data_IF_719452380781
#
_entry.id   IF_719452380781
#
_cell.length_a   1.000
_cell.length_b   1.000
_cell.length_c   1.000
_cell.angle_alpha   90.00
_cell.angle_beta   90.00
_cell.angle_gamma   90.00
#
_symmetry.space_group_name_H-M   'P 1'
#
loop_
_entity.id
_entity.type
_entity.pdbx_description
1 polymer ?
#
# COMPACT_ATOMS: atom_id res chain seq x y z
N UNK A 1 3.61 -38.59 -8.92
CA UNK A 1 3.76 -37.72 -7.48
C UNK A 1 2.19 -38.12 -7.13
N UNK A 2 1.53 -38.47 -6.42
CA UNK A 2 0.56 -39.01 -6.25
C UNK A 2 -0.43 -37.34 -5.35
N UNK A 3 -1.28 -36.62 -5.42
CA UNK A 3 -1.89 -35.77 -5.07
C UNK A 3 -2.58 -36.16 -4.05
N UNK A 4 -2.10 -35.94 -2.17
CA UNK A 4 -2.70 -36.50 -1.33
C UNK A 4 -3.67 -35.13 -0.79
N UNK A 5 -4.95 -35.49 -0.86
CA UNK A 5 -5.93 -34.70 -0.69
C UNK A 5 -6.52 -35.16 0.75
N UNK A 6 -5.57 -35.07 2.05
CA UNK A 6 -5.91 -35.70 3.15
C UNK A 6 -7.37 -35.27 4.00
N UNK A 7 -8.27 -35.77 4.14
CA UNK A 7 -9.49 -35.38 4.85
C UNK A 7 -9.19 -36.45 6.14
N UNK A 8 -8.97 -35.72 6.88
CA UNK A 8 -9.27 -36.32 7.99
C UNK A 8 -10.56 -36.99 8.68
N UNK A 9 -10.92 -38.17 8.48
CA UNK A 9 -12.28 -38.94 8.82
C UNK A 9 -12.22 -38.74 10.51
N UNK A 10 -13.13 -38.03 10.60
CA UNK A 10 -13.19 -38.04 12.39
C UNK A 10 -13.77 -39.15 12.75
N UNK A 11 -13.03 -38.92 14.26
CA UNK A 11 -12.64 -39.82 15.13
C UNK A 11 -13.26 -38.95 16.47
N UNK A 12 -14.49 -39.21 16.80
CA UNK A 12 -15.29 -38.59 17.67
C UNK A 12 -14.88 -37.98 19.11
N UNK A 13 -13.57 -38.25 19.33
CA UNK A 13 -12.71 -37.35 20.20
C UNK A 13 -11.82 -36.31 19.24
N UNK A 14 -11.96 -36.30 17.95
CA UNK A 14 -11.26 -34.76 17.58
C UNK A 14 -12.04 -33.44 17.39
N UNK A 15 -11.31 -32.40 17.78
CA UNK A 15 -11.77 -31.35 17.66
C UNK A 15 -12.14 -31.02 16.18
N UNK A 16 -13.92 -30.74 15.95
CA UNK A 16 -13.86 -30.23 14.56
C UNK A 16 -12.81 -29.25 14.35
N UNK A 17 -12.66 -29.40 12.69
CA UNK A 17 -11.68 -28.64 11.66
C UNK A 17 -12.44 -28.34 10.75
N UNK A 18 -12.33 -26.67 10.17
CA UNK A 18 -12.82 -26.92 8.92
C UNK A 18 -12.18 -26.95 8.01
N UNK A 19 -12.82 -27.45 6.82
CA UNK A 19 -12.17 -27.82 5.64
C UNK A 19 -11.24 -26.68 4.79
N UNK A 20 -10.16 -27.17 4.15
CA UNK A 20 -9.26 -25.90 4.11
C UNK A 20 -8.92 -26.27 2.41
N UNK A 21 -8.52 -25.03 1.61
CA UNK A 21 -8.42 -25.43 0.47
C UNK A 21 -6.78 -25.22 -0.26
N UNK A 22 -5.81 -25.25 0.90
CA UNK A 22 -4.79 -25.35 1.02
C UNK A 22 -4.26 -26.40 -0.04
N UNK A 23 -3.32 -26.23 -0.96
CA UNK A 23 -2.54 -27.26 -1.46
C UNK A 23 -0.94 -27.80 -0.80
N UNK A 24 -1.14 -29.11 -0.30
CA UNK A 24 -0.05 -29.40 0.47
C UNK A 24 1.07 -29.59 -0.79
N UNK A 25 2.19 -29.38 -0.72
CA UNK A 25 3.34 -29.78 -1.62
C UNK A 25 4.32 -30.77 -1.36
N UNK A 26 4.54 -30.87 0.20
CA UNK A 26 5.52 -31.47 1.22
C UNK A 26 5.19 -31.30 2.66
N UNK A 27 6.32 -31.85 3.30
CA UNK A 27 6.04 -31.67 5.09
C UNK A 27 7.31 -31.48 5.45
N UNK A 28 7.88 -30.60 6.05
CA UNK A 28 9.30 -30.66 6.87
C UNK A 28 8.71 -31.39 8.19
N UNK A 29 9.81 -32.18 8.83
CA UNK A 29 10.00 -33.01 9.77
C UNK A 29 11.00 -32.27 10.68
N UNK A 30 9.96 -31.30 12.02
CA UNK A 30 10.98 -30.56 12.54
C UNK A 30 9.61 -30.73 13.89
N UNK A 31 9.89 -31.38 14.68
CA UNK A 31 9.32 -31.38 16.11
C UNK A 31 7.42 -32.43 15.50
N UNK A 32 8.00 -32.78 14.58
CA UNK A 32 6.55 -33.31 14.22
C UNK A 32 6.52 -33.56 12.50
N UNK A 33 5.43 -33.62 12.26
CA UNK A 33 5.04 -33.51 10.16
C UNK A 33 4.42 -32.04 10.19
N UNK A 34 5.27 -31.05 9.64
CA UNK A 34 4.68 -29.51 9.11
C UNK A 34 4.14 -29.65 7.99
N UNK A 35 3.20 -28.99 7.48
CA UNK A 35 2.91 -29.09 6.07
C UNK A 35 3.20 -28.12 5.47
N UNK A 36 3.95 -28.07 3.72
CA UNK A 36 4.47 -26.81 3.42
C UNK A 36 3.42 -26.49 1.89
N UNK A 37 2.95 -25.59 2.21
CA UNK A 37 1.78 -24.77 0.76
C UNK A 37 2.66 -23.63 0.04
N UNK A 38 2.28 -24.22 -1.86
CA UNK A 38 3.16 -23.10 -2.48
C UNK A 38 2.70 -21.39 -2.08
N UNK A 39 3.31 -21.21 -2.62
CA UNK A 39 3.43 -19.44 -2.40
C UNK A 39 4.10 -18.90 -3.89
N UNK A 40 3.23 -17.38 -4.12
CA UNK A 40 4.04 -17.08 -5.52
C UNK A 40 5.18 -16.19 -4.96
N UNK A 41 5.78 -16.24 -4.00
CA UNK A 41 6.80 -15.38 -3.41
C UNK A 41 7.81 -15.59 -4.16
N UNK A 42 8.65 -14.92 -4.87
CA UNK A 42 9.77 -15.10 -6.14
C UNK A 42 11.16 -14.62 -5.16
N UNK A 43 12.21 -15.48 -4.74
CA UNK A 43 13.69 -14.68 -4.12
C UNK A 43 14.25 -14.37 -5.21
N UNK A 44 14.81 -13.44 -5.55
CA UNK A 44 15.85 -13.32 -6.71
C UNK A 44 17.45 -13.28 -6.15
N UNK A 45 17.78 -13.14 -5.04
CA UNK A 45 19.28 -13.31 -3.78
C UNK A 45 18.85 -13.59 -2.68
N UNK A 46 19.89 -13.61 -1.97
CA UNK A 46 20.38 -14.05 -0.49
C UNK A 46 21.66 -13.36 -0.41
N UNK A 47 21.07 -12.74 0.88
CA UNK A 47 21.87 -12.32 1.86
C UNK A 47 22.52 -12.74 2.95
N UNK A 48 23.65 -13.31 3.51
CA UNK A 48 24.72 -13.79 4.44
C UNK A 48 25.04 -12.64 5.65
N UNK A 49 24.08 -12.86 7.00
CA UNK A 49 24.54 -11.92 8.21
C UNK A 49 24.55 -12.85 8.97
N UNK A 50 23.96 -13.41 8.93
CA UNK A 50 23.73 -14.65 10.89
C UNK A 50 22.55 -15.42 9.61
N UNK A 51 23.18 -16.30 8.75
CA UNK A 51 22.35 -17.56 7.87
C UNK A 51 21.79 -16.44 6.32
N UNK A 52 21.33 -17.40 5.88
CA UNK A 52 20.74 -17.10 4.38
C UNK A 52 19.61 -16.30 4.17
N UNK A 53 19.56 -14.72 4.27
CA UNK A 53 18.24 -13.80 4.54
C UNK A 53 17.77 -13.79 2.79
N UNK A 54 16.24 -14.50 2.27
CA UNK A 54 16.02 -14.52 1.44
C UNK A 54 15.40 -13.02 1.12
N UNK A 55 16.33 -12.48 -0.72
CA UNK A 55 15.99 -10.52 -1.05
C UNK A 55 14.89 -11.58 -1.87
N UNK A 56 13.71 -10.74 -1.93
CA UNK A 56 12.61 -10.65 -2.92
C UNK A 56 12.90 -9.84 -3.92
N UNK A 57 11.87 -10.44 -4.94
CA UNK A 57 11.59 -9.71 -5.80
C UNK A 57 10.78 -8.33 -6.27
N UNK A 58 11.08 -6.95 -6.44
CA UNK A 58 10.38 -5.90 -6.00
C UNK A 58 10.52 -5.17 -7.61
N UNK A 59 9.27 -4.78 -8.06
CA UNK A 59 8.47 -4.16 -8.95
C UNK A 59 9.76 -2.49 -9.36
N UNK A 60 10.41 -2.01 -7.87
CA UNK A 60 10.86 -0.73 -7.71
C UNK A 60 12.98 -0.63 -8.04
N UNK A 61 12.96 -1.98 -8.98
CA UNK A 61 14.36 -1.61 -9.22
C UNK A 61 14.88 -0.77 -10.59
N UNK A 62 14.09 -0.17 -10.77
CA UNK A 62 14.79 0.92 -12.10
C UNK A 62 14.46 2.33 -11.81
N UNK A 63 13.81 2.21 -10.43
CA UNK A 63 13.50 3.94 -9.89
C UNK A 63 14.63 4.68 -9.53
N UNK A 64 14.28 5.98 -9.32
CA UNK A 64 15.63 7.06 -8.98
C UNK A 64 15.59 6.60 -7.21
N UNK A 65 16.74 7.05 -6.96
CA UNK A 65 16.69 6.79 -5.15
C UNK A 65 17.77 7.96 -4.75
N UNK A 66 16.34 8.35 -3.91
CA UNK A 66 17.52 9.48 -2.73
C UNK A 66 18.83 8.84 -2.03
N UNK A 67 19.64 9.64 -1.85
CA UNK A 67 20.99 9.47 -0.93
C UNK A 67 20.58 9.54 0.15
N UNK A 68 19.50 9.40 1.00
CA UNK A 68 19.44 10.09 2.20
C UNK A 68 19.43 8.70 3.38
N UNK A 69 20.17 8.82 4.14
CA UNK A 69 20.22 7.32 5.44
C UNK A 69 19.93 5.97 4.45
N UNK A 70 21.25 5.61 3.01
CA UNK A 70 20.82 4.84 2.33
C UNK A 70 20.24 5.55 0.87
N UNK A 71 19.90 3.99 0.22
CA UNK A 71 19.61 4.38 -1.15
C UNK A 71 18.09 4.47 -0.76
N UNK A 72 17.14 5.09 -0.99
CA UNK A 72 15.80 5.44 -0.61
C UNK A 72 14.93 5.49 -1.73
N UNK A 73 14.32 4.06 -2.25
CA UNK A 73 13.36 4.05 -3.50
C UNK A 73 12.64 5.55 -3.58
N UNK A 74 12.43 6.23 -4.58
CA UNK A 74 11.66 7.43 -5.19
C UNK A 74 10.31 6.99 -5.78
N UNK A 75 8.98 6.79 -5.77
CA UNK A 75 7.88 6.17 -6.07
C UNK A 75 7.81 7.44 -7.49
N UNK A 76 7.14 7.46 -8.42
CA UNK A 76 6.75 8.13 -9.83
C UNK A 76 5.41 8.37 -9.36
N UNK A 77 5.38 9.98 -9.48
CA UNK A 77 3.60 10.88 -8.88
C UNK A 77 3.46 11.40 -10.60
N UNK A 78 2.68 11.56 -10.75
CA UNK A 78 1.76 12.34 -11.81
C UNK A 78 2.26 13.81 -11.57
N UNK A 79 2.50 14.22 -10.30
CA UNK A 79 1.82 15.44 -9.56
C UNK A 79 2.69 16.54 -10.57
N UNK A 80 2.36 17.56 -11.38
CA UNK A 80 3.47 18.55 -11.81
C UNK A 80 3.50 19.66 -11.28
N UNK A 81 4.17 20.06 -11.01
CA UNK A 81 4.92 21.60 -10.03
C UNK A 81 5.36 22.70 -10.99
N UNK A 82 4.06 23.90 -10.92
CA UNK A 82 4.16 25.38 -11.77
C UNK A 82 4.84 25.82 -10.96
N UNK A 83 5.50 26.27 -10.11
CA UNK A 83 6.46 26.98 -9.10
C UNK A 83 6.90 26.68 -7.51
N UNK A 84 7.75 27.36 -7.76
CA UNK A 84 8.78 27.53 -6.33
C UNK A 84 8.92 28.14 -5.73
N UNK A 85 8.23 28.62 -4.07
CA UNK A 85 8.91 29.69 -4.08
C UNK A 85 10.01 29.49 -2.25
N UNK A 86 10.56 30.74 -2.08
CA UNK A 86 12.01 30.21 -0.79
C UNK A 86 11.20 31.44 -0.07
N UNK A 87 10.77 30.19 1.17
CA UNK A 87 10.60 31.40 2.50
C UNK A 87 11.61 30.46 3.69
N UNK A 88 11.18 29.45 3.89
CA UNK A 88 12.20 28.61 4.75
C UNK A 88 12.62 26.96 4.29
N UNK A 89 13.21 26.89 2.88
CA UNK A 89 13.75 26.16 2.22
C UNK A 89 12.77 26.04 0.52
N UNK A 90 12.90 25.61 -0.11
CA UNK A 90 12.26 25.04 -1.67
C UNK A 90 10.79 24.36 -1.21
N UNK A 91 9.43 25.22 -1.47
CA UNK A 91 7.92 24.93 -1.13
C UNK A 91 7.60 24.72 -2.64
N UNK A 92 7.32 23.58 -3.20
CA UNK A 92 7.04 23.70 -4.39
C UNK A 92 5.06 23.74 -4.36
N UNK A 93 4.60 24.55 -5.27
CA UNK A 93 3.16 25.03 -5.89
C UNK A 93 3.16 23.65 -7.02
N UNK A 94 2.15 23.39 -6.75
CA UNK A 94 1.26 21.99 -7.24
C UNK A 94 0.49 22.73 -8.21
N UNK A 95 0.53 22.22 -9.99
CA UNK A 95 -0.08 22.90 -10.90
C UNK A 95 -1.65 22.42 -10.49
N UNK A 96 -2.56 23.18 -10.45
CA UNK A 96 -3.77 22.91 -10.84
C UNK A 96 -4.85 23.89 -11.16
N UNK A 97 -5.97 23.62 -11.52
CA UNK A 97 -7.29 24.94 -12.49
C UNK A 97 -7.73 25.27 -11.20
N UNK A 98 -7.13 25.48 -9.72
CA UNK A 98 -8.03 26.49 -8.89
C UNK A 98 -8.29 27.37 -8.98
N UNK A 99 -9.31 28.26 -9.59
CA UNK A 99 -9.55 29.71 -9.65
C UNK A 99 -10.08 30.42 -8.48
N UNK A 100 -9.92 31.78 -7.81
CA UNK A 100 -10.48 32.33 -6.94
C UNK A 100 -11.64 33.69 -7.51
N UNK A 101 -12.95 33.53 -7.53
CA UNK A 101 -13.37 35.00 -7.87
C UNK A 101 -13.69 35.47 -7.26
N UNK A 102 -13.17 35.91 -6.16
CA UNK A 102 -13.81 36.41 -4.92
C UNK A 102 -12.91 36.65 -4.01
N UNK A 103 -12.89 37.65 -2.53
CA UNK A 103 -11.83 37.00 -1.30
C UNK A 103 -12.95 37.89 -0.63
N UNK A 104 -13.51 37.36 0.72
CA UNK A 104 -13.96 38.12 1.75
C UNK A 104 -13.15 38.44 2.85
N UNK A 105 -13.37 39.88 2.85
CA UNK A 105 -12.69 40.32 4.40
C UNK A 105 -12.87 40.49 5.40
N UNK A 106 -13.08 39.32 6.54
CA UNK A 106 -13.25 39.10 7.61
C UNK A 106 -11.93 38.94 8.09
N UNK A 107 -11.36 38.92 9.07
CA UNK A 107 -10.21 38.20 9.40
C UNK A 107 -8.84 37.97 8.98
N UNK A 108 -9.41 38.62 7.61
CA UNK A 108 -7.57 38.52 6.52
C UNK A 108 -9.02 38.29 5.05
N UNK A 109 -8.26 38.28 4.43
CA UNK A 109 -8.59 38.17 2.74
C UNK A 109 -8.89 36.34 2.29
N UNK A 110 -9.89 36.17 2.85
CA UNK A 110 -10.10 34.83 2.69
C UNK A 110 -10.86 34.23 1.16
N UNK A 111 -9.89 33.52 0.36
CA UNK A 111 -10.33 33.45 -0.91
C UNK A 111 -11.86 32.20 -0.86
N UNK A 112 -12.87 33.20 -2.17
CA UNK A 112 -14.12 32.15 -2.38
C UNK A 112 -13.60 31.45 -3.47
N UNK A 113 -13.43 30.33 -3.42
CA UNK A 113 -13.54 29.51 -4.65
C UNK A 113 -14.34 29.26 -5.83
N UNK A 114 -14.41 29.32 -7.39
CA UNK A 114 -15.14 29.11 -8.32
C UNK A 114 -15.63 27.46 -8.23
N UNK A 115 -16.04 27.50 -7.56
CA UNK A 115 -17.38 26.12 -7.20
C UNK A 115 -18.78 26.53 -7.29
N UNK A 116 -19.28 25.56 -8.51
CA UNK A 116 -20.85 25.44 -8.43
C UNK A 116 -21.35 24.34 -7.15
N UNK A 117 -22.18 25.62 -6.82
CA UNK A 117 -22.41 25.00 -4.98
C UNK A 117 -23.50 23.71 -5.37
N UNK A 118 -23.44 22.35 -4.76
CA UNK A 118 -24.08 21.51 -4.71
C UNK A 118 -25.77 21.99 -4.37
N UNK A 119 -26.61 21.57 -5.22
CA UNK A 119 -28.10 22.72 -5.87
C UNK A 119 -28.90 22.50 -4.39
N UNK A 120 -28.55 21.37 -3.88
CA UNK A 120 -29.66 20.74 -2.91
C UNK A 120 -28.76 21.69 -1.60
N UNK A 121 -29.28 22.83 -1.25
CA UNK A 121 -29.54 22.68 0.39
C UNK A 121 -31.29 22.28 0.58
N UNK A 122 -31.16 21.81 1.36
CA UNK A 122 -33.04 21.16 1.49
C UNK A 122 -33.38 22.88 2.47
N UNK A 123 -34.82 23.29 1.75
CA UNK A 123 -35.03 24.42 1.98
C UNK A 123 -35.99 24.57 3.86
N UNK A 124 -35.25 23.58 4.25
CA UNK A 124 -36.33 23.60 5.78
C UNK A 124 -35.94 23.80 7.19
N UNK A 125 -34.56 25.33 7.12
CA UNK A 125 -33.99 25.71 7.65
C UNK A 125 -34.89 27.26 7.36
N UNK A 126 -35.62 27.88 7.20
CA UNK A 126 -36.57 28.90 6.91
C UNK A 126 -37.63 28.76 8.00
N UNK A 127 -37.50 29.25 9.09
CA UNK A 127 -38.51 29.54 9.88
C UNK A 127 -38.42 30.99 10.15
#
# INVERSE_FOLDING_TARGET
MAKDKTHKAGDSHSRPVDSSDLEIQGKIIDDGERPVTANQFVVTDTYQEDGERPIAANEFSEQATLNIDGKRPIDPSHLKVRNTVYMDGERPIAADNFEVKGRLNIDGSRPIAADEAPSDLPADFVD
#
